data_IF_858816553058
#
_entry.id   IF_858816553058
#
_cell.length_a   1.000
_cell.length_b   1.000
_cell.length_c   1.000
_cell.angle_alpha   90.00
_cell.angle_beta   90.00
_cell.angle_gamma   90.00
#
_symmetry.space_group_name_H-M   'P 1'
#
loop_
_entity.id
_entity.type
_entity.pdbx_description
1 polymer ?
#
# COMPACT_ATOMS: atom_id res chain seq x y z
N UNK A 1 -2.83 -1.06 3.01
CA UNK A 1 -2.67 -0.28 1.29
C UNK A 1 -3.16 -1.37 0.27
N UNK A 2 -1.76 -2.33 -0.21
CA UNK A 2 -2.06 -3.30 -1.15
C UNK A 2 -3.74 -3.22 -1.32
N UNK A 3 -4.50 -4.46 -0.79
CA UNK A 3 -5.78 -4.79 -0.91
C UNK A 3 -6.63 -3.48 -1.87
N UNK A 4 -6.56 -2.32 -0.91
CA UNK A 4 -7.65 -1.25 -1.23
C UNK A 4 -6.98 -0.95 -2.42
N UNK A 5 -5.76 -0.82 -2.66
CA UNK A 5 -5.33 -0.11 -3.97
C UNK A 5 -5.09 -0.81 -5.13
N UNK A 6 -5.50 -1.93 -5.19
CA UNK A 6 -5.42 -3.15 -5.54
C UNK A 6 -6.81 -3.69 -6.24
N UNK A 7 -8.19 -2.91 -5.48
CA UNK A 7 -9.52 -2.90 -5.78
C UNK A 7 -9.74 -1.75 -6.58
N UNK A 8 -8.90 -0.41 -6.25
CA UNK A 8 -9.03 0.40 -7.05
C UNK A 8 -8.44 0.58 -8.30
N UNK A 9 -7.51 -0.25 -8.64
CA UNK A 9 -7.32 -0.22 -10.80
C UNK A 9 -8.27 -0.08 -11.23
N UNK A 10 -8.23 0.59 -11.99
CA UNK A 10 -8.84 0.67 -13.51
C UNK A 10 -9.17 -0.52 -13.90
N UNK A 11 -8.71 -1.69 -14.14
CA UNK A 11 -9.36 -3.09 -14.35
C UNK A 11 -10.48 -4.14 -13.19
N UNK A 12 -10.34 -3.10 -12.23
CA UNK A 12 -11.37 -3.85 -11.05
C UNK A 12 -12.38 -2.88 -11.16
N UNK A 13 -11.99 -1.51 -11.34
CA UNK A 13 -13.35 -0.32 -10.51
C UNK A 13 -13.93 0.00 -11.66
N UNK A 14 -13.87 -0.43 -12.98
CA UNK A 14 -14.79 -0.41 -13.98
C UNK A 14 -15.79 -0.97 -13.75
N UNK A 15 -16.03 -2.35 -13.49
CA UNK A 15 -16.82 -3.33 -13.18
C UNK A 15 -18.16 -3.33 -12.44
N UNK A 16 -19.02 -2.16 -13.20
CA UNK A 16 -20.16 -1.64 -12.41
C UNK A 16 -21.17 -2.40 -11.81
N UNK A 17 -21.33 -3.28 -12.57
CA UNK A 17 -22.34 -4.33 -12.58
C UNK A 17 -21.93 -5.60 -11.46
N UNK A 18 -20.65 -5.28 -10.94
CA UNK A 18 -20.00 -6.05 -10.26
C UNK A 18 -20.28 -5.32 -9.03
N UNK A 19 -19.66 -4.28 -8.45
CA UNK A 19 -20.04 -3.55 -7.51
C UNK A 19 -20.81 -3.11 -7.43
N UNK A 20 -22.33 -2.62 -7.82
CA UNK A 20 -23.84 -2.41 -7.97
C UNK A 20 -24.34 -3.82 -6.32
N UNK A 21 -23.38 -4.94 -6.76
CA UNK A 21 -23.87 -6.15 -5.58
C UNK A 21 -23.08 -5.77 -4.47
N UNK A 22 -22.60 -5.07 -4.13
CA UNK A 22 -21.39 -4.79 -2.93
C UNK A 22 -21.71 -3.83 -2.45
N UNK A 23 -21.68 -3.99 -0.63
CA UNK A 23 -21.82 -3.02 0.14
C UNK A 23 -20.57 -2.67 0.38
N UNK A 24 -20.79 -1.03 0.02
CA UNK A 24 -19.29 -0.25 -0.01
C UNK A 24 -18.66 0.26 0.87
N UNK A 25 -19.78 0.85 2.50
CA UNK A 25 -19.67 1.69 3.45
C UNK A 25 -18.27 1.18 4.30
N UNK A 26 -18.35 0.03 4.26
CA UNK A 26 -17.13 -0.22 4.92
C UNK A 26 -15.35 -0.16 3.90
N UNK A 27 -15.63 -0.43 3.16
CA UNK A 27 -14.91 -0.25 1.71
C UNK A 27 -14.63 1.24 1.55
N UNK A 28 -15.50 2.48 2.07
CA UNK A 28 -14.98 3.79 1.68
C UNK A 28 -14.53 4.14 2.79
N UNK A 29 -15.05 4.02 4.39
CA UNK A 29 -14.07 4.19 5.18
C UNK A 29 -12.46 3.63 5.70
N UNK A 30 -12.01 2.27 4.55
CA UNK A 30 -10.92 1.94 4.37
C UNK A 30 -10.21 2.84 3.56
N UNK A 31 -10.75 3.55 2.37
CA UNK A 31 -10.29 4.32 1.18
C UNK A 31 -9.75 5.84 2.07
N UNK A 32 -10.65 6.10 2.60
CA UNK A 32 -10.62 7.58 3.98
C UNK A 32 -9.33 7.15 4.50
N UNK A 33 -9.16 6.08 5.08
CA UNK A 33 -7.96 5.63 5.69
C UNK A 33 -6.64 5.63 5.13
N UNK A 34 -6.65 5.86 3.68
CA UNK A 34 -5.35 5.89 2.59
C UNK A 34 -5.60 6.69 1.70
N UNK A 35 -6.08 7.69 2.35
CA UNK A 35 -6.60 9.25 1.21
C UNK A 35 -5.06 9.86 1.18
N UNK A 36 -4.48 9.94 0.06
CA UNK A 36 -2.84 10.99 -0.05
C UNK A 36 -2.77 12.18 0.59
N UNK A 37 -4.16 13.31 0.12
CA UNK A 37 -4.61 14.02 0.67
C UNK A 37 -3.75 14.43 2.07
N UNK A 38 -3.15 15.88 2.43
CA UNK A 38 -2.58 16.66 3.39
C UNK A 38 -1.27 15.42 3.81
N UNK A 39 -0.41 15.02 2.70
CA UNK A 39 0.39 13.84 2.71
C UNK A 39 0.38 12.20 3.77
N UNK A 40 -0.97 11.77 3.77
CA UNK A 40 -1.33 10.73 4.13
C UNK A 40 -1.63 10.69 5.76
N UNK A 41 -2.40 12.52 6.04
CA UNK A 41 -2.83 12.37 7.27
C UNK A 41 -3.40 11.98 8.39
N UNK A 42 -4.59 11.36 7.65
CA UNK A 42 -5.51 10.34 8.12
C UNK A 42 -5.09 8.61 8.39
N UNK A 43 -4.19 8.31 7.42
CA UNK A 43 -3.44 7.46 7.62
C UNK A 43 -2.34 7.45 8.78
N UNK A 44 -1.45 8.28 8.74
CA UNK A 44 -0.61 9.02 9.99
C UNK A 44 -1.16 8.83 11.34
N UNK A 45 -2.30 9.53 11.50
CA UNK A 45 -3.11 9.37 12.79
C UNK A 45 -3.56 8.09 13.54
N UNK A 46 -4.20 7.30 12.15
CA UNK A 46 -4.17 6.00 12.50
C UNK A 46 -3.46 4.99 12.84
N UNK A 47 -1.85 4.96 11.98
CA UNK A 47 -1.00 4.05 11.98
C UNK A 47 -0.23 4.80 13.92
N UNK A 48 -0.72 6.14 14.24
CA UNK A 48 -0.05 6.73 15.33
C UNK A 48 -0.73 6.27 16.98
N UNK A 49 -2.07 6.68 16.52
CA UNK A 49 -3.16 5.69 17.46
C UNK A 49 -2.69 3.96 17.21
N UNK A 50 -2.64 3.63 16.26
CA UNK A 50 -2.38 1.41 16.26
C UNK A 50 -0.90 1.45 17.23
N UNK A 51 0.24 2.57 16.60
CA UNK A 51 1.19 2.17 17.73
C UNK A 51 1.32 2.88 19.08
N UNK A 52 0.49 3.50 19.81
CA UNK A 52 0.03 3.64 21.57
C UNK A 52 -0.81 2.67 22.07
N UNK A 53 -1.63 2.11 20.99
CA UNK A 53 -2.18 0.45 21.26
C UNK A 53 -1.05 -0.76 21.48
N UNK A 54 -0.35 -0.96 20.27
CA UNK A 54 0.92 -1.86 20.44
C UNK A 54 1.24 -1.70 21.54
N UNK A 55 2.17 -0.33 22.14
CA UNK A 55 2.82 -0.36 23.33
C UNK A 55 2.22 -0.63 24.39
N UNK A 56 1.13 -0.25 24.70
CA UNK A 56 0.02 -0.38 25.80
C UNK A 56 -0.49 -2.16 25.98
N UNK A 57 -0.62 -2.89 24.60
CA UNK A 57 -1.06 -4.11 24.55
C UNK A 57 -0.71 -5.33 25.58
N UNK A 58 -1.19 -5.67 26.37
CA UNK A 58 -1.05 -7.13 27.20
C UNK A 58 -1.13 -8.18 26.48
N UNK A 59 -1.82 -8.18 25.33
CA UNK A 59 -2.51 -9.37 24.45
C UNK A 59 -1.29 -9.23 22.94
N UNK A 60 -0.20 -10.01 22.59
CA UNK A 60 0.90 -9.88 22.19
C UNK A 60 0.21 -10.26 20.36
N UNK A 61 -0.95 -10.48 20.55
CA UNK A 61 -2.08 -10.22 18.84
C UNK A 61 -2.25 -8.94 18.42
N UNK A 62 -2.06 -7.96 19.80
CA UNK A 62 -2.70 -6.21 19.33
C UNK A 62 -0.97 -5.42 19.32
N UNK A 63 0.20 -6.50 19.44
CA UNK A 63 1.44 -5.49 19.25
C UNK A 63 2.00 -5.35 18.42
N UNK A 64 1.20 -6.00 17.10
CA UNK A 64 1.40 -6.31 15.81
C UNK A 64 1.10 -4.91 14.65
N UNK A 65 2.26 -4.13 14.46
CA UNK A 65 1.72 -3.03 13.18
C UNK A 65 2.45 -3.16 12.54
N UNK A 66 1.93 -3.33 10.69
CA UNK A 66 2.54 -3.32 9.88
C UNK A 66 2.11 -1.79 8.83
N UNK A 67 3.23 -1.31 9.34
CA UNK A 67 3.11 0.56 8.54
C UNK A 67 3.56 -0.14 6.51
N UNK A 68 2.93 0.90 6.43
CA UNK A 68 2.85 1.23 5.36
C UNK A 68 4.29 1.43 4.20
N UNK A 69 5.04 0.77 4.26
CA UNK A 69 6.68 0.74 4.09
C UNK A 69 6.97 2.06 2.92
N UNK A 70 6.61 2.35 2.09
CA UNK A 70 6.91 3.65 0.97
C UNK A 70 6.93 4.67 1.42
N UNK A 71 5.81 5.17 2.84
CA UNK A 71 5.84 5.80 3.35
C UNK A 71 6.86 6.56 4.43
N UNK A 72 6.89 5.59 4.79
CA UNK A 72 8.35 4.99 5.53
C UNK A 72 9.80 5.64 4.71
N UNK A 73 10.13 5.37 3.37
CA UNK A 73 10.65 5.47 2.54
C UNK A 73 10.97 6.53 2.58
N UNK A 74 9.93 7.44 1.74
CA UNK A 74 9.47 8.65 1.39
C UNK A 74 10.11 9.76 2.78
N UNK A 75 9.55 9.27 3.77
CA UNK A 75 10.01 10.68 4.81
C UNK A 75 11.30 10.13 4.88
N UNK A 76 11.62 9.39 5.38
CA UNK A 76 13.42 8.99 5.23
C UNK A 76 14.08 10.06 4.36
N UNK A 77 13.27 10.15 2.91
CA UNK A 77 13.77 10.57 1.94
C UNK A 77 14.15 11.90 2.45
N UNK A 78 12.70 12.51 2.72
CA UNK A 78 12.73 14.17 2.42
C UNK A 78 13.21 14.63 3.45
N UNK A 79 13.44 13.39 5.02
CA UNK A 79 14.44 14.01 6.30
C UNK A 79 15.84 14.48 5.40
N UNK A 80 16.50 13.35 4.35
CA UNK A 80 17.74 13.56 4.35
C UNK A 80 17.80 14.73 3.43
N UNK A 81 16.94 14.79 2.75
CA UNK A 81 17.40 15.99 1.82
C UNK A 81 16.88 17.67 1.95
N UNK A 82 16.19 17.33 3.14
CA UNK A 82 15.85 18.50 3.85
C UNK A 82 16.66 19.27 4.79
N UNK A 83 17.88 18.74 4.74
CA UNK A 83 18.68 19.12 5.69
C UNK A 83 20.30 19.16 4.99
N UNK A 84 21.38 19.78 4.93
CA UNK A 84 22.69 19.80 4.87
C UNK A 84 23.28 18.25 6.04
N UNK A 85 24.30 17.44 5.81
CA UNK A 85 25.20 16.95 6.29
C UNK A 85 26.21 17.30 6.85
N UNK A 86 26.49 18.48 6.76
CA UNK A 86 27.14 19.11 7.06
C UNK A 86 27.24 20.29 8.13
N UNK A 87 27.40 21.44 9.21
CA UNK A 87 27.06 22.68 9.30
C UNK A 87 27.71 23.87 8.90
N UNK A 88 27.54 24.85 8.38
CA UNK A 88 28.30 26.20 7.59
C UNK A 88 29.94 25.88 8.16
N UNK A 89 30.33 25.49 9.16
CA UNK A 89 31.40 25.42 10.04
C UNK A 89 32.11 24.05 9.48
N UNK A 90 31.65 23.37 8.75
CA UNK A 90 32.11 22.07 8.13
C UNK A 90 32.35 21.19 9.08
N UNK A 91 31.47 20.86 10.21
CA UNK A 91 31.34 20.32 11.21
C UNK A 91 30.06 19.56 11.00
N UNK A 92 29.91 18.06 11.54
CA UNK A 92 28.46 17.10 11.22
C UNK A 92 27.56 17.62 11.97
N UNK A 93 26.78 17.60 11.15
CA UNK A 93 24.64 17.80 11.60
C UNK A 93 24.36 16.83 12.50
N UNK A 94 24.81 16.74 13.37
CA UNK A 94 24.52 15.75 14.22
C UNK A 94 22.68 15.50 14.54
N UNK A 95 22.31 16.83 14.27
CA UNK A 95 20.76 16.85 14.73
C UNK A 95 20.51 16.18 14.05
N UNK A 96 20.41 16.31 12.45
CA UNK A 96 20.14 15.50 10.97
C UNK A 96 20.05 13.71 11.01
N UNK A 97 20.94 13.29 11.99
CA UNK A 97 21.74 11.62 11.56
C UNK A 97 20.89 11.95 13.36
N UNK A 98 20.52 12.18 14.17
CA UNK A 98 20.08 12.13 14.83
C UNK A 98 17.81 11.54 15.11
N UNK A 99 17.71 12.55 13.87
CA UNK A 99 16.32 12.77 13.14
C UNK A 99 16.48 11.56 12.88
N UNK A 100 16.94 10.95 11.87
CA UNK A 100 17.31 10.35 10.91
C UNK A 100 16.99 8.71 11.49
N UNK A 101 18.28 8.26 12.51
CA UNK A 101 18.17 7.64 13.34
C UNK A 101 16.83 7.44 14.66
N UNK A 102 16.32 8.22 15.11
CA UNK A 102 15.28 8.05 15.46
C UNK A 102 13.93 7.20 14.56
N UNK A 103 13.77 7.69 13.47
CA UNK A 103 13.14 7.02 12.43
C UNK A 103 13.38 5.70 12.12
N UNK A 104 14.69 5.29 12.10
CA UNK A 104 15.09 3.98 11.56
C UNK A 104 14.73 2.89 13.25
N UNK A 105 15.65 3.61 14.49
CA UNK A 105 15.05 2.76 15.33
C UNK A 105 13.83 1.99 15.72
N UNK A 106 12.75 3.82 15.41
CA UNK A 106 11.31 3.02 15.75
C UNK A 106 10.79 1.83 14.90
N UNK A 107 11.18 1.73 13.57
CA UNK A 107 11.33 0.75 12.10
C UNK A 107 11.88 -0.42 12.92
N UNK A 108 12.97 -0.33 13.48
CA UNK A 108 13.47 -1.99 13.59
C UNK A 108 12.75 -2.18 14.68
N UNK A 109 12.27 -1.59 15.48
CA UNK A 109 11.50 -2.27 16.98
C UNK A 109 10.27 -3.10 16.25
N UNK A 110 9.54 -2.29 15.33
CA UNK A 110 8.65 -2.72 14.79
C UNK A 110 8.54 -4.37 14.29
N UNK A 111 10.29 -4.11 13.78
CA UNK A 111 10.66 -5.61 12.82
C UNK A 111 10.49 -6.24 13.75
N UNK A 112 11.30 -6.37 15.29
CA UNK A 112 11.88 -7.37 16.61
C UNK A 112 10.34 -8.05 16.77
N UNK A 113 9.48 -7.42 16.61
CA UNK A 113 8.10 -8.00 17.32
C UNK A 113 7.99 -9.24 16.73
N UNK A 114 7.85 -10.61 17.91
CA UNK A 114 7.37 -11.72 17.64
C UNK A 114 5.84 -11.58 17.10
N UNK A 115 6.04 -12.37 15.83
CA UNK A 115 4.96 -12.79 15.29
C UNK A 115 3.88 -14.09 15.76
N UNK A 116 2.77 -13.72 16.47
CA UNK A 116 1.99 -14.28 17.74
C UNK A 116 0.91 -15.44 16.71
N UNK A 117 0.91 -15.07 15.39
CA UNK A 117 -0.13 -15.66 14.54
C UNK A 117 0.79 -16.91 13.70
N UNK A 118 -0.09 -18.55 13.97
CA UNK A 118 0.46 -19.73 13.31
C UNK A 118 0.24 -19.36 11.80
N UNK A 119 1.19 -20.18 11.03
CA UNK A 119 1.71 -20.32 10.03
C UNK A 119 0.99 -21.48 9.04
N UNK A 120 0.14 -21.23 8.46
CA UNK A 120 -0.28 -22.54 7.79
C UNK A 120 0.26 -22.51 5.98
N UNK A 121 1.27 -23.62 5.81
CA UNK A 121 1.66 -23.80 5.17
C UNK A 121 0.92 -23.89 4.00
N UNK A 122 -0.23 -24.41 3.53
CA UNK A 122 -0.48 -24.37 2.03
C UNK A 122 -1.40 -22.91 2.30
N UNK A 123 -1.65 -22.00 3.23
CA UNK A 123 -2.02 -20.81 2.79
C UNK A 123 -0.82 -19.99 2.18
N UNK A 124 0.41 -20.33 2.70
CA UNK A 124 1.62 -19.68 2.26
C UNK A 124 1.83 -20.13 0.59
N UNK A 125 1.88 -21.29 0.51
CA UNK A 125 2.53 -22.09 -0.51
C UNK A 125 0.93 -21.52 -2.24
N UNK A 126 -0.13 -21.74 -1.08
CA UNK A 126 -1.20 -20.73 -2.25
C UNK A 126 -0.99 -19.57 -2.48
N UNK A 127 -0.66 -18.35 -1.72
CA UNK A 127 -0.16 -17.40 -2.15
C UNK A 127 1.11 -17.31 -2.75
N UNK A 128 2.28 -17.50 -2.72
CA UNK A 128 3.03 -17.73 -3.47
C UNK A 128 3.32 -18.28 -4.52
N UNK A 129 2.61 -19.52 -5.09
CA UNK A 129 2.64 -20.01 -6.18
C UNK A 129 1.63 -18.73 -7.42
N UNK A 130 0.80 -18.15 -6.77
CA UNK A 130 -0.03 -17.31 -7.97
C UNK A 130 0.63 -16.52 -8.96
N UNK A 131 0.13 -16.56 -10.15
CA UNK A 131 1.01 -15.88 -11.01
C UNK A 131 0.55 -14.16 -11.24
N UNK A 132 1.28 -13.64 -11.08
CA UNK A 132 1.01 -12.23 -11.13
C UNK A 132 0.81 -11.91 -12.37
N UNK A 133 -0.48 -11.03 -12.88
CA UNK A 133 -0.86 -10.83 -14.38
C UNK A 133 -0.39 -9.43 -14.37
N UNK A 134 -0.14 -9.17 -15.65
CA UNK A 134 0.76 -7.48 -16.19
C UNK A 134 -0.77 -6.71 -16.31
N UNK A 135 -0.52 -5.41 -16.62
CA UNK A 135 -1.81 -4.81 -16.43
C UNK A 135 -2.47 -4.85 -17.76
N UNK A 136 -1.87 -5.37 -18.97
CA UNK A 136 -2.59 -5.69 -20.13
C UNK A 136 -3.60 -6.95 -19.90
N UNK A 137 -2.91 -8.18 -19.26
CA UNK A 137 -3.80 -9.22 -19.11
C UNK A 137 -4.95 -9.07 -18.05
N UNK A 138 -5.06 -7.95 -16.67
CA UNK A 138 -6.11 -7.99 -15.77
C UNK A 138 -7.07 -6.94 -16.75
N UNK A 139 -6.71 -5.95 -17.42
CA UNK A 139 -7.58 -5.31 -18.24
C UNK A 139 -8.01 -5.72 -19.12
N UNK A 140 -7.60 -7.56 -20.00
CA UNK A 140 -8.43 -7.81 -20.88
C UNK A 140 -9.80 -8.87 -20.17
N UNK A 141 -8.88 -9.37 -19.05
CA UNK A 141 -9.95 -10.16 -18.52
C UNK A 141 -11.37 -9.42 -17.83
N UNK A 142 -10.53 -8.20 -17.16
CA UNK A 142 -12.22 -7.01 -16.75
C UNK A 142 -12.85 -7.04 -18.17
N UNK A 143 -12.66 -6.92 -19.40
CA UNK A 143 -13.46 -6.63 -20.58
C UNK A 143 -14.24 -7.78 -20.46
N UNK A 144 -13.60 -9.48 -20.20
CA UNK A 144 -14.26 -10.55 -20.32
C UNK A 144 -15.63 -10.83 -19.43
N UNK A 145 -15.44 -10.57 -18.43
CA UNK A 145 -16.34 -10.40 -17.15
C UNK A 145 -17.42 -9.26 -17.15
N UNK A 146 -16.97 -8.13 -17.79
CA UNK A 146 -17.93 -6.78 -18.20
C UNK A 146 -17.40 -6.56 -19.32
N UNK A 147 -18.15 -6.39 -20.74
CA UNK A 147 -17.97 -5.57 -22.13
C UNK A 147 -17.84 -4.52 -22.07
N UNK A 148 -16.92 -3.52 -22.58
CA UNK A 148 -16.94 -2.20 -22.78
C UNK A 148 -18.31 -1.42 -22.98
N UNK A 149 -18.44 -0.24 -22.07
CA UNK A 149 -19.74 -0.11 -21.98
C UNK A 149 -20.12 1.53 -22.50
N UNK A 150 -18.92 2.05 -22.84
CA UNK A 150 -18.35 3.29 -23.70
C UNK A 150 -17.66 3.03 -25.08
N UNK A 151 -17.41 4.44 -25.70
CA UNK A 151 -16.47 4.02 -26.62
C UNK A 151 -14.93 4.63 -26.40
N UNK A 152 -14.27 4.98 -25.25
CA UNK A 152 -12.84 4.65 -24.80
C UNK A 152 -12.70 3.37 -24.74
N UNK A 153 -13.40 2.75 -23.64
CA UNK A 153 -13.57 1.09 -23.32
C UNK A 153 -13.47 0.46 -24.34
N UNK A 154 -14.14 0.50 -25.63
CA UNK A 154 -13.62 -0.08 -27.09
C UNK A 154 -12.55 -0.08 -27.89
N UNK A 155 -12.38 1.22 -27.55
CA UNK A 155 -11.21 1.82 -27.93
C UNK A 155 -9.96 1.05 -27.52
N UNK A 156 -9.79 0.71 -25.97
CA UNK A 156 -9.14 -0.10 -25.38
C UNK A 156 -8.72 -1.24 -25.61
N UNK A 157 -10.23 -1.72 -25.64
CA UNK A 157 -10.39 -3.38 -25.89
C UNK A 157 -9.79 -3.94 -27.10
N UNK A 158 -10.26 -3.01 -28.46
CA UNK A 158 -9.43 -3.36 -29.18
C UNK A 158 -8.05 -3.20 -29.41
N UNK A 159 -7.25 -2.01 -29.14
CA UNK A 159 -5.92 -1.65 -29.17
C UNK A 159 -5.10 -3.22 -28.01
N UNK A 160 -5.47 -3.41 -26.95
CA UNK A 160 -4.85 -4.42 -26.26
C UNK A 160 -5.27 -5.92 -26.95
N UNK A 161 -6.60 -6.50 -28.15
CA UNK A 161 -6.58 -7.37 -28.13
C UNK A 161 -5.57 -7.39 -29.62
N UNK A 162 -5.79 -5.95 -30.24
CA UNK A 162 -4.30 -6.12 -31.70
C UNK A 162 -2.91 -6.43 -30.73
N UNK A 163 -2.85 -5.67 -29.42
CA UNK A 163 -1.42 -6.02 -29.00
C UNK A 163 -0.91 -7.69 -28.64
N UNK A 164 -2.36 -8.11 -28.27
CA UNK A 164 -1.84 -9.54 -27.64
C UNK A 164 -1.80 -10.36 -28.98
N UNK A 165 -2.77 -9.72 -30.12
CA UNK A 165 -2.27 -11.00 -31.79
C UNK A 165 -0.57 -10.57 -32.27
N UNK A 166 0.05 -9.77 -31.51
CA UNK A 166 1.00 -9.61 -32.74
C UNK A 166 2.34 -10.10 -31.70
N UNK A 167 2.01 -10.76 -30.89
CA UNK A 167 2.72 -11.39 -29.72
C UNK A 167 2.60 -12.76 -30.01
#
# INVERSE_FOLDING_TARGET
MAIIAGLNISPISRLKKTWSKVQLAKFSILEHQMDPSSNFSSYRSTLKAAMWRSAGATDERQRIVVPFFSLLVKDLYFLNEGCSNKLPNGHINFEKFWQLAKQVTEFIAWKQVACPFEKNPRVIAFLQARPVWTENALALASFECEPPDNNPEKERYKALKSELNAQ
#
